data_IF_276469892466
#
_entry.id   IF_276469892466
#
_cell.length_a   1.000
_cell.length_b   1.000
_cell.length_c   1.000
_cell.angle_alpha   90.00
_cell.angle_beta   90.00
_cell.angle_gamma   90.00
#
_symmetry.space_group_name_H-M   'P 1'
#
loop_
_entity.id
_entity.type
_entity.pdbx_description
1 polymer ?
#
# COMPACT_ATOMS: atom_id res chain seq x y z
N UNK A 1 -25.80 14.34 37.25
CA UNK A 1 -24.68 13.95 36.23
C UNK A 1 -24.53 12.46 36.37
N UNK A 2 -25.10 11.54 36.11
CA UNK A 2 -25.05 10.32 35.95
C UNK A 2 -24.02 9.62 35.68
N UNK A 3 -23.07 8.75 36.63
CA UNK A 3 -22.08 7.68 36.02
C UNK A 3 -22.23 6.79 34.56
N UNK A 4 -22.08 7.63 34.06
CA UNK A 4 -21.68 6.40 32.66
C UNK A 4 -21.53 4.95 33.03
N UNK A 5 -22.57 4.15 33.00
CA UNK A 5 -21.97 2.68 33.11
C UNK A 5 -21.15 2.44 32.60
N UNK A 6 -19.76 2.47 32.85
CA UNK A 6 -18.39 1.96 32.15
C UNK A 6 -18.60 0.43 31.84
N UNK A 7 -19.10 0.14 32.31
CA UNK A 7 -19.55 -1.90 32.13
C UNK A 7 -20.46 -1.91 30.34
N UNK A 8 -21.43 -1.44 30.47
CA UNK A 8 -22.40 -1.37 29.25
C UNK A 8 -21.63 -0.76 28.40
N UNK A 9 -21.27 0.28 28.06
CA UNK A 9 -20.55 0.69 27.19
C UNK A 9 -19.74 -0.21 26.38
N UNK A 10 -18.41 -0.43 27.31
CA UNK A 10 -17.44 -1.70 27.03
C UNK A 10 -18.17 -3.14 26.60
N UNK A 11 -19.03 -3.50 26.97
CA UNK A 11 -19.43 -4.66 26.23
C UNK A 11 -20.27 -4.69 24.76
N UNK A 12 -20.75 -3.19 24.41
CA UNK A 12 -21.39 -2.81 23.22
C UNK A 12 -20.09 -2.69 22.05
N UNK A 13 -19.23 -1.52 22.78
CA UNK A 13 -17.85 -1.90 21.70
C UNK A 13 -17.03 -2.88 21.84
N UNK A 14 -17.20 -4.08 22.66
CA UNK A 14 -16.70 -5.35 22.26
C UNK A 14 -17.67 -6.18 21.30
N UNK A 15 -18.89 -5.82 20.84
CA UNK A 15 -19.78 -6.54 20.19
C UNK A 15 -19.17 -6.06 18.91
N UNK A 16 -19.23 -4.70 19.08
CA UNK A 16 -18.93 -3.96 17.31
C UNK A 16 -18.06 -4.81 16.55
N UNK A 17 -16.94 -4.34 17.64
CA UNK A 17 -15.59 -5.27 17.45
C UNK A 17 -15.53 -6.69 17.23
N UNK A 18 -16.31 -7.25 17.47
CA UNK A 18 -16.20 -8.91 16.91
C UNK A 18 -17.08 -8.65 16.11
N UNK A 19 -18.13 -8.19 15.62
CA UNK A 19 -19.10 -8.40 14.26
C UNK A 19 -17.76 -8.30 13.28
N UNK A 20 -17.68 -6.34 13.33
CA UNK A 20 -16.25 -6.49 12.57
C UNK A 20 -15.17 -7.37 12.15
N UNK A 21 -14.67 -8.14 12.77
CA UNK A 21 -13.53 -9.34 12.46
C UNK A 21 -14.31 -9.91 12.27
N UNK A 22 -15.50 -10.51 12.26
CA UNK A 22 -16.21 -11.77 11.87
C UNK A 22 -16.47 -11.64 10.15
N UNK A 23 -16.95 -9.84 10.02
CA UNK A 23 -17.44 -9.98 9.07
C UNK A 23 -16.43 -10.27 7.97
N UNK A 24 -15.07 -9.07 8.27
CA UNK A 24 -13.83 -8.84 7.68
C UNK A 24 -13.48 -10.51 7.26
N UNK A 25 -13.04 -11.11 8.22
CA UNK A 25 -12.98 -12.38 8.23
C UNK A 25 -13.99 -13.66 6.96
N UNK A 26 -15.08 -13.48 6.92
CA UNK A 26 -15.87 -13.55 5.67
C UNK A 26 -15.80 -12.90 4.56
N UNK A 27 -15.79 -12.06 4.63
CA UNK A 27 -15.18 -10.79 3.00
C UNK A 27 -13.90 -12.08 2.69
N UNK A 28 -13.17 -11.59 3.27
CA UNK A 28 -11.66 -12.14 2.59
C UNK A 28 -11.61 -13.47 2.33
N UNK A 29 -12.44 -14.42 3.29
CA UNK A 29 -12.50 -16.00 2.75
C UNK A 29 -13.38 -15.90 1.82
N UNK A 30 -14.03 -14.64 1.22
CA UNK A 30 -15.16 -15.09 0.12
C UNK A 30 -14.06 -14.52 -0.73
N UNK A 31 -13.63 -13.74 -0.76
CA UNK A 31 -12.25 -13.20 -1.85
C UNK A 31 -11.51 -13.85 -2.41
N UNK A 32 -11.16 -15.13 -1.62
CA UNK A 32 -9.52 -16.05 -1.93
C UNK A 32 -8.21 -15.76 -1.20
N UNK A 33 -8.76 -13.94 -0.20
CA UNK A 33 -7.37 -13.69 0.75
C UNK A 33 -7.72 -14.55 2.21
N UNK A 34 -7.13 -15.97 2.00
CA UNK A 34 -7.19 -16.63 2.86
C UNK A 34 -5.83 -15.88 4.16
N UNK A 35 -4.67 -15.20 3.88
CA UNK A 35 -3.74 -14.98 5.26
C UNK A 35 -4.61 -13.86 5.61
N UNK A 36 -5.01 -12.63 4.94
CA UNK A 36 -5.66 -11.55 5.81
C UNK A 36 -7.24 -11.81 6.19
N UNK A 37 -8.37 -13.26 5.81
CA UNK A 37 -8.78 -13.80 6.75
C UNK A 37 -8.17 -14.48 8.07
N UNK A 38 -7.38 -15.01 7.68
CA UNK A 38 -6.66 -15.46 9.09
C UNK A 38 -6.41 -14.90 10.10
N UNK A 39 -5.62 -14.08 9.83
CA UNK A 39 -5.01 -12.08 11.18
C UNK A 39 -6.22 -12.01 11.79
N UNK A 40 -7.93 -11.71 11.04
CA UNK A 40 -9.01 -11.40 11.52
C UNK A 40 -9.70 -12.54 12.24
N UNK A 41 -9.06 -13.60 11.70
CA UNK A 41 -9.84 -15.14 12.24
C UNK A 41 -9.32 -14.97 14.11
N UNK A 42 -8.09 -15.14 14.03
CA UNK A 42 -7.34 -15.13 14.86
C UNK A 42 -7.25 -13.89 15.94
N UNK A 43 -7.70 -12.75 15.57
CA UNK A 43 -7.87 -11.77 16.68
C UNK A 43 -9.40 -12.53 17.16
N UNK A 44 -10.64 -12.67 16.46
CA UNK A 44 -11.69 -12.95 16.49
C UNK A 44 -11.26 -14.22 17.60
N UNK A 45 -10.65 -14.70 17.54
CA UNK A 45 -11.16 -16.29 18.41
C UNK A 45 -9.72 -15.81 19.46
N UNK A 46 -8.69 -15.27 19.64
CA UNK A 46 -8.80 -14.69 20.86
C UNK A 46 -9.02 -14.19 21.98
N UNK A 47 -10.46 -13.31 21.67
CA UNK A 47 -11.97 -13.00 21.98
C UNK A 47 -12.81 -13.86 22.59
N UNK A 48 -13.21 -14.68 21.06
CA UNK A 48 -14.05 -15.35 21.68
C UNK A 48 -13.71 -16.87 21.14
N UNK A 49 -12.98 -17.49 22.06
CA UNK A 49 -11.95 -18.99 21.47
C UNK A 49 -13.08 -19.96 21.49
N UNK A 50 -14.50 -19.97 21.55
CA UNK A 50 -15.85 -21.12 21.13
C UNK A 50 -16.63 -20.45 20.33
N UNK A 51 -16.15 -19.51 19.09
CA UNK A 51 -17.18 -18.87 17.89
C UNK A 51 -17.17 -20.22 17.28
N UNK A 52 -18.14 -20.87 17.05
CA UNK A 52 -18.35 -21.54 15.94
C UNK A 52 -18.15 -21.00 14.75
N UNK A 53 -18.27 -20.15 14.26
CA UNK A 53 -18.55 -20.07 12.66
C UNK A 53 -16.69 -19.29 12.25
N UNK A 54 -16.07 -18.36 13.48
CA UNK A 54 -14.54 -18.54 14.08
C UNK A 54 -13.79 -19.39 13.35
N UNK A 55 -14.08 -20.38 14.20
CA UNK A 55 -13.06 -22.06 14.00
C UNK A 55 -13.38 -22.38 12.74
N UNK A 56 -14.97 -23.00 12.38
CA UNK A 56 -15.04 -23.25 11.09
C UNK A 56 -14.31 -22.57 9.58
N UNK A 57 -14.14 -21.14 9.74
CA UNK A 57 -13.52 -20.05 8.90
C UNK A 57 -12.13 -20.59 9.17
N UNK A 58 -11.54 -20.43 10.07
CA UNK A 58 -10.56 -20.79 10.76
C UNK A 58 -9.53 -21.93 9.99
N UNK A 59 -10.48 -22.79 10.45
CA UNK A 59 -9.91 -24.42 9.61
C UNK A 59 -9.36 -24.12 7.58
N UNK A 60 -10.60 -23.23 7.47
CA UNK A 60 -10.74 -23.30 5.92
C UNK A 60 -9.35 -21.96 5.45
N UNK A 61 -9.25 -21.63 6.06
CA UNK A 61 -7.95 -20.19 6.00
C UNK A 61 -7.01 -20.29 6.36
N UNK A 62 -6.76 -21.44 7.39
CA UNK A 62 -5.63 -21.96 7.66
C UNK A 62 -5.13 -22.93 6.29
N UNK A 63 -5.79 -23.73 6.44
CA UNK A 63 -5.86 -24.68 5.03
C UNK A 63 -5.06 -24.37 3.59
N UNK A 64 -5.67 -23.15 3.51
CA UNK A 64 -5.54 -22.39 2.12
C UNK A 64 -4.43 -21.50 2.28
N UNK A 65 -3.86 -21.02 3.73
CA UNK A 65 -2.90 -20.21 3.88
C UNK A 65 -1.47 -20.77 4.66
N UNK A 66 -1.78 -22.38 4.39
CA UNK A 66 -0.44 -23.60 4.88
C UNK A 66 -0.18 -23.26 5.87
N UNK A 67 -1.50 -23.04 7.31
CA UNK A 67 -0.97 -23.06 8.41
C UNK A 67 -1.78 -23.96 9.47
N UNK A 68 -0.71 -25.87 9.26
CA UNK A 68 -1.38 -26.93 9.75
C UNK A 68 -1.45 -26.50 11.79
N UNK A 69 -0.56 -25.74 12.29
CA UNK A 69 -0.87 -25.70 13.57
C UNK A 69 -2.62 -25.17 14.10
N UNK A 70 -1.89 -24.20 13.01
CA UNK A 70 -3.50 -23.32 12.93
C UNK A 70 -4.78 -24.14 12.90
N UNK A 71 -5.01 -24.73 11.90
CA UNK A 71 -5.89 -25.91 11.34
C UNK A 71 -6.17 -26.78 13.06
N UNK A 72 -5.39 -27.45 13.37
CA UNK A 72 -5.19 -28.61 14.04
C UNK A 72 -5.97 -27.96 15.42
N UNK A 73 -5.92 -27.01 16.21
CA UNK A 73 -6.19 -25.78 17.06
C UNK A 73 -7.67 -25.21 16.68
N UNK A 74 -7.99 -25.21 15.76
CA UNK A 74 -9.30 -25.15 15.14
C UNK A 74 -10.07 -26.44 15.54
N UNK A 75 -9.36 -27.49 14.71
CA UNK A 75 -10.53 -28.94 15.09
C UNK A 75 -10.45 -29.42 16.38
N UNK A 76 -9.59 -29.32 17.22
CA UNK A 76 -9.48 -29.20 18.63
C UNK A 76 -10.54 -28.46 18.83
N UNK A 77 -10.91 -27.20 18.82
CA UNK A 77 -11.66 -26.58 19.89
C UNK A 77 -12.75 -26.96 18.93
N UNK A 78 -12.95 -27.18 17.72
CA UNK A 78 -14.62 -27.34 17.50
C UNK A 78 -15.04 -28.67 18.19
N UNK A 79 -14.21 -29.88 18.26
CA UNK A 79 -14.57 -30.86 18.78
C UNK A 79 -15.29 -30.81 19.91
N UNK A 80 -14.49 -30.28 21.28
CA UNK A 80 -14.38 -29.58 22.24
C UNK A 80 -15.81 -28.77 22.28
N UNK A 81 -16.14 -28.14 21.68
CA UNK A 81 -17.63 -27.30 21.42
C UNK A 81 -18.65 -28.28 21.02
N UNK A 82 -18.39 -29.36 20.24
CA UNK A 82 -19.48 -30.65 19.93
C UNK A 82 -19.41 -30.88 20.76
N UNK A 83 -18.93 -31.47 21.55
CA UNK A 83 -18.83 -32.68 23.15
C UNK A 83 -19.41 -31.44 23.73
N UNK A 84 -19.16 -29.79 24.47
CA UNK A 84 -20.03 -29.82 25.42
C UNK A 84 -21.58 -29.31 24.77
N UNK A 85 -21.52 -29.02 23.66
CA UNK A 85 -23.27 -28.87 23.23
C UNK A 85 -24.08 -29.67 22.91
N UNK A 86 -23.57 -31.16 22.88
CA UNK A 86 -23.98 -32.69 22.56
C UNK A 86 -24.33 -32.59 20.70
N UNK A 87 -23.65 -32.29 20.19
CA UNK A 87 -23.49 -31.96 18.48
C UNK A 87 -22.47 -32.95 17.99
N UNK A 88 -22.99 -33.22 16.61
CA UNK A 88 -21.46 -34.01 16.44
C UNK A 88 -21.05 -33.24 15.12
N UNK A 89 -21.51 -32.40 14.46
CA UNK A 89 -20.44 -31.42 13.35
C UNK A 89 -20.65 -30.12 14.00
N UNK A 90 -19.88 -29.47 14.06
CA UNK A 90 -19.92 -27.81 14.26
C UNK A 90 -20.81 -27.07 13.32
N UNK A 91 -20.69 -27.45 12.19
CA UNK A 91 -21.64 -26.83 11.13
C UNK A 91 -23.35 -26.67 12.32
N UNK A 92 -23.58 -27.76 13.22
CA UNK A 92 -24.92 -27.72 13.87
C UNK A 92 -25.09 -26.65 14.32
N UNK A 93 -23.84 -26.20 15.31
CA UNK A 93 -23.42 -24.93 16.34
C UNK A 93 -23.75 -23.57 15.60
N UNK A 94 -23.88 -23.19 13.79
CA UNK A 94 -23.72 -22.28 13.57
C UNK A 94 -25.85 -22.30 13.24
N UNK A 95 -25.98 -20.53 13.50
CA UNK A 95 -27.59 -20.32 13.91
C UNK A 95 -28.18 -20.25 12.66
N UNK A 96 -27.29 -19.79 11.84
CA UNK A 96 -28.69 -19.20 10.53
C UNK A 96 -27.71 -20.05 9.17
N UNK A 97 -28.94 -20.46 8.47
CA UNK A 97 -28.88 -21.83 7.67
C UNK A 97 -28.10 -21.43 6.53
N UNK A 98 -28.52 -20.13 5.93
CA UNK A 98 -27.59 -19.41 5.04
C UNK A 98 -26.18 -19.13 5.23
N UNK A 99 -25.63 -18.89 6.65
CA UNK A 99 -23.74 -19.33 6.53
C UNK A 99 -23.13 -20.46 6.77
N UNK A 100 -24.28 -21.25 7.33
CA UNK A 100 -23.85 -22.84 7.57
C UNK A 100 -23.79 -23.68 6.15
N UNK A 101 -24.77 -23.42 5.07
CA UNK A 101 -24.50 -23.71 3.49
C UNK A 101 -23.17 -23.22 2.99
N UNK A 102 -23.28 -22.50 3.04
CA UNK A 102 -21.74 -21.24 2.74
C UNK A 102 -20.45 -22.05 3.53
N UNK A 103 -20.48 -22.27 4.90
CA UNK A 103 -19.49 -22.48 5.39
C UNK A 103 -19.40 -24.27 4.87
N UNK A 104 -20.07 -24.94 4.90
CA UNK A 104 -20.01 -26.31 4.15
C UNK A 104 -19.78 -26.05 3.12
N UNK A 105 -19.94 -25.46 1.94
CA UNK A 105 -19.25 -25.18 0.72
C UNK A 105 -17.69 -25.61 0.38
N UNK A 106 -17.41 -24.04 1.82
CA UNK A 106 -16.48 -23.77 1.86
C UNK A 106 -15.32 -24.83 2.51
N UNK A 107 -15.39 -25.64 3.40
CA UNK A 107 -14.93 -27.13 4.27
C UNK A 107 -14.64 -27.93 2.80
N UNK A 108 -15.97 -28.06 2.13
CA UNK A 108 -15.63 -29.00 0.96
C UNK A 108 -14.83 -28.45 0.09
N UNK A 109 -14.70 -27.88 -0.12
CA UNK A 109 -13.33 -26.53 -1.29
C UNK A 109 -12.09 -27.37 -0.39
N UNK A 110 -12.07 -26.78 0.77
CA UNK A 110 -10.59 -26.89 1.82
C UNK A 110 -10.49 -28.25 1.57
N UNK A 111 -10.98 -29.26 2.26
CA UNK A 111 -10.84 -30.64 1.84
C UNK A 111 -9.99 -31.28 0.79
N UNK A 112 -11.09 -30.88 -0.09
CA UNK A 112 -10.56 -31.36 -1.97
C UNK A 112 -9.35 -30.56 -2.42
N UNK A 113 -8.37 -29.34 -1.80
CA UNK A 113 -8.01 -28.49 -1.95
C UNK A 113 -6.36 -29.54 -2.35
N UNK A 114 -5.72 -29.68 -3.07
CA UNK A 114 -4.44 -30.02 -3.40
C UNK A 114 -3.79 -29.97 -2.20
N UNK A 115 -2.38 -30.38 -1.59
CA UNK A 115 -1.17 -30.03 -0.56
C UNK A 115 -0.54 -29.28 -2.12
N UNK A 116 -0.77 -27.88 -1.91
CA UNK A 116 -0.18 -27.14 -2.43
C UNK A 116 1.65 -27.57 -2.29
N UNK A 117 1.89 -27.72 -3.23
CA UNK A 117 3.84 -27.91 -3.36
C UNK A 117 4.09 -26.71 -3.35
N UNK A 118 4.17 -25.52 -2.24
CA UNK A 118 4.88 -24.44 -3.13
C UNK A 118 3.44 -23.00 -2.32
N UNK A 119 4.05 -21.88 -1.91
CA UNK A 119 3.41 -20.63 -1.48
C UNK A 119 1.85 -20.16 -2.69
N UNK A 120 0.82 -20.21 -1.87
CA UNK A 120 -0.20 -19.91 -2.26
C UNK A 120 -0.21 -18.03 -2.40
N UNK A 121 -0.24 -17.84 -3.58
CA UNK A 121 -0.42 -16.91 -4.35
C UNK A 121 -1.48 -16.11 -4.15
N UNK A 122 -2.11 -14.99 -3.07
CA UNK A 122 -2.87 -13.96 -2.93
C UNK A 122 -2.26 -13.11 -3.71
N UNK A 123 -3.74 -12.07 -3.78
CA UNK A 123 -3.74 -10.72 -4.13
C UNK A 123 -4.36 -9.78 -3.61
N UNK A 124 -3.96 -8.89 -3.43
CA UNK A 124 -4.77 -7.37 -2.92
C UNK A 124 -5.14 -6.27 -3.76
N UNK A 125 -6.40 -5.76 -3.90
CA UNK A 125 -6.86 -4.60 -5.16
C UNK A 125 -7.42 -3.96 -4.28
N UNK A 126 -6.38 -2.32 -3.98
CA UNK A 126 -7.43 -1.11 -3.45
C UNK A 126 -7.24 -0.21 -4.60
N UNK A 127 -8.58 0.23 -4.13
CA UNK A 127 -9.24 1.24 -4.71
C UNK A 127 -9.33 2.88 -4.29
N UNK A 128 -9.40 3.62 -5.27
CA UNK A 128 -9.35 5.11 -4.80
C UNK A 128 -10.49 5.15 -4.06
N UNK A 129 -10.84 5.29 -2.92
CA UNK A 129 -12.03 6.41 -2.41
C UNK A 129 -12.09 7.78 -2.20
N UNK A 130 -11.11 8.93 -3.19
CA UNK A 130 -11.17 9.95 -3.12
C UNK A 130 -12.35 10.30 -4.03
N UNK A 131 -13.05 11.37 -4.02
CA UNK A 131 -14.36 11.63 -5.25
C UNK A 131 -13.47 12.43 -6.39
N UNK A 132 -13.96 11.70 -7.75
CA UNK A 132 -12.89 12.02 -8.88
C UNK A 132 -13.12 13.74 -8.81
N UNK A 133 -13.84 14.16 -8.83
CA UNK A 133 -14.04 15.68 -8.84
C UNK A 133 -12.77 16.51 -7.87
N UNK A 134 -12.99 15.90 -6.74
CA UNK A 134 -11.46 16.13 -5.96
C UNK A 134 -9.86 16.18 -6.46
N UNK A 135 -9.86 15.27 -7.11
CA UNK A 135 -8.45 14.87 -7.89
C UNK A 135 -8.53 15.32 -9.14
N UNK A 136 -9.37 15.64 -9.99
CA UNK A 136 -9.80 16.64 -10.80
C UNK A 136 -9.50 17.76 -10.50
N UNK A 137 -10.11 18.04 -9.30
CA UNK A 137 -9.55 19.68 -8.82
C UNK A 137 -7.80 19.97 -8.72
N UNK A 138 -7.39 18.72 -7.90
CA UNK A 138 -6.01 18.70 -7.76
C UNK A 138 -5.48 18.76 -9.42
N UNK A 139 -5.42 18.03 -9.90
CA UNK A 139 -4.78 17.74 -11.20
C UNK A 139 -4.83 19.48 -12.04
N UNK A 140 -6.43 20.18 -11.95
CA UNK A 140 -6.30 21.62 -12.70
C UNK A 140 -4.93 22.47 -11.97
N UNK A 141 -5.14 22.27 -10.43
CA UNK A 141 -4.00 23.44 -9.84
C UNK A 141 -2.59 22.45 -10.53
N UNK A 142 -2.28 21.34 -10.62
CA UNK A 142 -0.96 21.06 -10.92
C UNK A 142 -0.85 21.57 -12.59
N UNK A 143 -1.67 21.39 -13.02
CA UNK A 143 -1.61 21.88 -14.96
C UNK A 143 -1.28 23.41 -14.83
N UNK A 144 -2.19 24.17 -13.96
CA UNK A 144 -1.73 25.58 -14.04
C UNK A 144 -0.32 25.97 -13.42
N UNK A 145 0.83 24.79 -12.90
CA UNK A 145 2.19 25.39 -12.32
C UNK A 145 2.73 25.76 -13.56
N UNK A 146 2.50 24.55 -14.72
CA UNK A 146 2.87 24.94 -15.96
C UNK A 146 3.06 26.13 -16.60
N UNK A 147 1.79 26.69 -16.31
CA UNK A 147 1.40 28.08 -17.13
C UNK A 147 -0.25 28.59 -16.78
N UNK A 148 -0.53 29.49 -17.47
CA UNK A 148 -1.88 30.23 -16.52
C UNK A 148 -3.00 29.46 -17.24
N UNK A 149 -2.99 28.72 -18.03
CA UNK A 149 -4.29 27.86 -18.39
C UNK A 149 -4.04 26.82 -18.74
N UNK A 150 -4.91 25.31 -17.77
CA UNK A 150 -4.43 24.27 -17.94
C UNK A 150 -4.76 24.01 -19.22
N UNK A 151 -3.61 22.57 -19.40
CA UNK A 151 -3.74 22.43 -20.80
C UNK A 151 -4.01 20.81 -20.89
N UNK A 152 -4.03 20.24 -19.62
CA UNK A 152 -4.62 19.08 -19.26
C UNK A 152 -5.74 19.14 -18.52
N UNK A 153 -6.50 17.48 -18.56
CA UNK A 153 -7.16 17.60 -17.25
C UNK A 153 -7.34 15.88 -17.45
N UNK A 154 -7.38 15.68 -15.77
CA UNK A 154 -8.09 14.00 -15.21
C UNK A 154 -9.58 13.62 -16.29
N UNK A 155 -9.45 12.43 -16.83
CA UNK A 155 -10.42 11.90 -17.18
C UNK A 155 -10.31 10.42 -17.25
N UNK A 156 -11.95 10.31 -17.16
CA UNK A 156 -11.78 7.94 -17.07
C UNK A 156 -12.99 7.90 -18.09
N UNK A 157 -12.34 7.71 -19.53
CA UNK A 157 -13.27 7.07 -20.53
C UNK A 157 -13.70 5.77 -20.28
N UNK A 158 -14.85 5.79 -20.68
CA UNK A 158 -15.90 4.37 -20.04
C UNK A 158 -15.68 3.09 -20.97
N UNK A 159 -14.90 3.49 -22.43
CA UNK A 159 -14.41 2.82 -23.68
C UNK A 159 -13.26 2.51 -24.00
N UNK A 160 -12.47 2.53 -22.47
CA UNK A 160 -10.68 2.75 -22.45
C UNK A 160 -10.40 1.07 -21.91
N UNK A 161 -9.13 0.77 -22.72
CA UNK A 161 -8.31 -0.43 -21.47
C UNK A 161 -8.00 0.67 -20.17
N UNK A 162 -7.41 2.14 -20.30
CA UNK A 162 -7.00 2.65 -19.07
C UNK A 162 -8.02 2.89 -18.34
N UNK A 163 -7.67 2.93 -17.15
CA UNK A 163 -8.71 3.98 -15.60
C UNK A 163 -8.60 5.22 -16.28
N UNK A 164 -8.42 6.05 -14.90
CA UNK A 164 -7.84 7.16 -15.10
C UNK A 164 -6.78 7.88 -15.83
N UNK A 165 -6.69 9.14 -16.55
CA UNK A 165 -5.88 9.31 -16.62
C UNK A 165 -5.55 10.69 -17.48
N UNK A 166 -4.41 11.18 -17.73
CA UNK A 166 -4.36 12.74 -18.13
C UNK A 166 -4.55 12.95 -19.89
N UNK A 167 -5.56 13.91 -19.93
CA UNK A 167 -5.85 14.28 -21.42
C UNK A 167 -5.47 15.81 -21.97
N UNK A 168 -5.21 15.52 -22.98
CA UNK A 168 -4.68 16.93 -23.90
C UNK A 168 -6.41 17.78 -24.14
N UNK A 169 -6.56 18.60 -22.92
CA UNK A 169 -7.77 20.00 -23.88
C UNK A 169 -7.34 20.37 -25.08
N UNK A 170 -6.15 20.57 -25.45
CA UNK A 170 -6.27 21.33 -26.78
C UNK A 170 -4.79 20.97 -27.64
N UNK A 171 -4.72 21.17 -29.04
CA UNK A 171 -3.48 20.74 -29.46
C UNK A 171 -2.58 21.26 -28.56
N UNK A 172 -1.30 20.18 -28.22
CA UNK A 172 -0.29 20.73 -27.31
C UNK A 172 1.30 20.47 -28.44
N UNK A 173 2.59 21.57 -28.59
CA UNK A 173 3.07 21.30 -29.30
C UNK A 173 4.54 20.84 -28.74
N UNK A 174 5.33 19.78 -29.20
CA UNK A 174 6.59 19.42 -28.89
C UNK A 174 7.27 20.39 -27.73
N UNK A 175 7.72 19.77 -26.53
CA UNK A 175 8.84 20.23 -25.93
C UNK A 175 7.79 21.24 -24.79
N UNK A 176 6.60 21.52 -24.82
CA UNK A 176 5.82 22.12 -23.61
C UNK A 176 5.41 21.77 -22.37
N UNK A 177 6.46 21.86 -21.26
CA UNK A 177 5.62 22.07 -19.86
C UNK A 177 4.31 21.56 -20.00
N UNK A 178 3.49 21.07 -19.71
CA UNK A 178 1.81 21.06 -19.47
C UNK A 178 1.48 20.87 -17.76
N UNK A 179 2.25 20.10 -16.78
CA UNK A 179 2.28 19.98 -15.77
C UNK A 179 3.53 19.89 -14.53
N UNK A 180 3.22 20.71 -13.90
CA UNK A 180 4.08 20.36 -12.53
C UNK A 180 3.57 19.92 -11.38
N UNK A 181 3.84 18.92 -10.88
CA UNK A 181 3.53 18.18 -9.68
C UNK A 181 4.74 18.22 -8.34
N UNK A 182 4.84 18.21 -6.97
CA UNK A 182 5.60 18.47 -6.64
C UNK A 182 5.05 16.92 -5.01
N UNK A 183 5.66 15.82 -4.93
CA UNK A 183 5.54 14.84 -4.57
C UNK A 183 5.00 15.01 -2.72
N UNK A 184 4.03 14.14 -2.51
CA UNK A 184 3.35 14.61 -1.16
C UNK A 184 3.40 13.49 -0.03
N UNK A 185 4.65 12.47 -0.59
CA UNK A 185 5.50 11.46 0.33
C UNK A 185 6.73 10.97 -0.37
N UNK A 186 7.61 11.46 0.40
CA UNK A 186 9.25 10.73 0.05
C UNK A 186 9.84 9.55 1.09
N UNK A 187 10.20 8.49 0.81
CA UNK A 187 10.96 7.76 1.74
C UNK A 187 13.18 7.55 1.18
N UNK A 188 13.77 8.24 2.15
CA UNK A 188 14.66 8.66 1.72
C UNK A 188 15.79 7.30 1.92
N UNK A 189 16.34 6.77 0.99
CA UNK A 189 17.48 5.43 1.12
C UNK A 189 18.52 5.98 1.53
N UNK A 190 19.12 6.92 1.15
CA UNK A 190 20.76 7.45 1.40
C UNK A 190 20.95 8.79 2.48
N UNK A 191 21.76 8.62 3.05
CA UNK A 191 21.71 9.77 3.89
C UNK A 191 22.26 11.46 3.62
N UNK A 192 22.64 11.01 2.32
CA UNK A 192 23.16 12.35 1.90
C UNK A 192 21.93 12.89 0.82
N UNK A 193 20.70 12.94 1.10
CA UNK A 193 19.84 13.39 1.12
C UNK A 193 18.80 14.01 1.66
N UNK A 194 18.09 15.07 1.63
CA UNK A 194 17.50 15.35 2.83
C UNK A 194 16.40 14.44 3.04
N UNK A 195 16.00 13.96 4.78
CA UNK A 195 14.90 13.07 4.81
C UNK A 195 13.49 13.58 4.12
N UNK A 196 13.08 14.77 4.07
CA UNK A 196 11.61 15.54 3.93
C UNK A 196 11.65 15.62 2.08
N UNK A 197 12.40 15.82 1.27
CA UNK A 197 12.14 16.58 -0.24
C UNK A 197 13.23 15.69 -0.82
N UNK A 198 14.06 14.85 -0.13
CA UNK A 198 15.17 14.39 -1.28
C UNK A 198 16.51 15.09 -2.17
N UNK A 199 16.19 16.05 -1.71
CA UNK A 199 17.15 16.92 -2.20
C UNK A 199 18.78 16.97 -1.69
N UNK A 200 19.91 16.80 -2.79
CA UNK A 200 21.27 16.19 -2.29
C UNK A 200 21.72 17.06 -0.95
N UNK A 201 22.10 16.80 -0.38
CA UNK A 201 22.79 17.79 1.04
C UNK A 201 24.08 17.78 0.76
N UNK A 202 24.67 19.24 0.01
CA UNK A 202 26.44 19.69 -0.60
C UNK A 202 26.83 19.00 0.83
N UNK A 203 28.38 18.93 0.36
CA UNK A 203 29.28 18.33 1.14
C UNK A 203 30.56 19.37 1.25
N UNK A 204 30.64 19.43 2.69
CA UNK A 204 31.90 20.63 3.70
C UNK A 204 32.75 20.03 4.60
N UNK A 205 33.71 20.01 3.80
CA UNK A 205 35.04 19.70 4.88
C UNK A 205 34.56 18.21 5.09
N UNK A 206 33.97 17.21 4.45
CA UNK A 206 33.76 16.16 4.85
C UNK A 206 32.88 15.45 5.32
N UNK A 207 31.88 16.64 5.95
CA UNK A 207 30.28 16.62 6.60
C UNK A 207 29.35 16.75 5.53
N UNK A 208 28.18 16.04 6.02
CA UNK A 208 26.67 16.99 4.95
C UNK A 208 26.46 18.13 5.91
N UNK A 209 26.59 19.09 4.78
CA UNK A 209 25.93 19.85 4.83
C UNK A 209 24.23 19.84 5.01
N UNK A 210 23.72 20.17 5.76
CA UNK A 210 22.23 19.64 6.28
C UNK A 210 22.17 20.28 7.81
N UNK A 211 20.81 20.76 7.85
CA UNK A 211 20.36 21.04 9.05
C UNK A 211 20.02 19.64 10.04
N UNK A 212 20.34 19.18 11.09
CA UNK A 212 20.01 17.91 11.89
C UNK A 212 18.28 18.28 12.28
N UNK A 213 18.13 17.12 12.95
CA UNK A 213 17.02 16.88 13.84
C UNK A 213 17.40 17.90 15.05
N UNK A 214 16.65 18.87 15.68
CA UNK A 214 16.54 19.17 17.30
C UNK A 214 16.84 18.01 18.29
N UNK A 215 16.00 16.88 18.06
CA UNK A 215 16.17 15.84 19.03
C UNK A 215 16.61 14.59 18.93
N UNK A 216 16.87 14.18 17.67
CA UNK A 216 17.98 13.17 17.52
C UNK A 216 19.52 13.40 16.72
N UNK A 217 20.24 12.48 16.52
CA UNK A 217 20.75 12.64 15.53
C UNK A 217 20.75 11.85 14.11
N UNK A 218 20.09 11.14 13.89
CA UNK A 218 19.68 10.10 12.66
C UNK A 218 19.06 11.34 11.33
N UNK A 219 18.39 12.15 11.60
CA UNK A 219 17.96 12.93 10.56
C UNK A 219 18.04 14.27 9.92
N UNK A 220 18.60 14.60 8.71
CA UNK A 220 19.05 15.24 8.58
C UNK A 220 18.28 15.98 6.88
N UNK A 221 18.37 17.80 7.21
CA UNK A 221 17.42 18.13 6.09
C UNK A 221 17.99 19.23 5.32
N UNK A 222 17.52 19.50 3.83
CA UNK A 222 18.30 20.34 3.21
C UNK A 222 17.89 22.45 3.86
N UNK A 223 16.88 22.34 4.86
CA UNK A 223 16.81 23.87 5.42
C UNK A 223 15.99 23.39 6.34
N UNK A 224 15.96 24.53 7.51
CA UNK A 224 14.90 24.76 8.89
C UNK A 224 13.86 24.34 8.31
N UNK A 225 12.78 25.11 7.28
CA UNK A 225 11.77 24.61 6.90
C UNK A 225 11.32 23.02 6.56
N UNK A 226 12.13 22.04 5.70
CA UNK A 226 12.06 21.25 5.75
C UNK A 226 12.48 20.33 7.06
N UNK A 227 13.13 21.00 7.96
CA UNK A 227 12.97 20.00 9.52
C UNK A 227 11.64 20.22 10.11
N UNK A 228 11.65 21.42 9.97
CA UNK A 228 10.09 22.09 10.59
C UNK A 228 8.70 21.37 10.12
N UNK A 229 8.90 21.33 8.85
CA UNK A 229 7.95 20.34 8.55
C UNK A 229 7.88 18.94 8.63
N UNK A 230 8.70 18.09 8.30
CA UNK A 230 9.29 17.40 8.89
C UNK A 230 8.23 16.60 10.24
N UNK A 231 9.26 17.53 11.12
CA UNK A 231 8.68 17.33 12.11
C UNK A 231 7.29 17.21 12.82
N UNK A 232 6.50 18.66 11.86
CA UNK A 232 5.09 18.36 12.29
C UNK A 232 4.34 17.54 11.38
N UNK A 233 4.82 16.96 10.47
CA UNK A 233 3.94 15.80 9.32
C UNK A 233 4.10 14.67 9.80
N UNK A 234 5.50 14.00 10.33
CA UNK A 234 5.26 12.63 10.57
C UNK A 234 6.69 12.16 11.81
N UNK A 235 7.83 12.87 12.10
CA UNK A 235 9.07 12.98 12.53
C UNK A 235 8.85 13.05 14.30
N UNK A 236 7.89 13.45 14.70
CA UNK A 236 7.60 14.07 15.82
C UNK A 236 7.31 12.68 16.46
N UNK A 237 6.64 11.66 15.98
CA UNK A 237 6.35 10.38 16.34
C UNK A 237 7.34 8.91 16.14
N UNK A 238 8.25 9.85 15.22
CA UNK A 238 9.58 8.42 14.43
C UNK A 238 11.31 8.84 15.27
N UNK A 239 10.96 10.10 15.89
CA UNK A 239 11.91 10.65 16.17
C UNK A 239 12.60 9.55 17.58
N UNK A 240 13.96 9.48 17.33
CA UNK A 240 14.61 8.33 18.42
C UNK A 240 13.97 8.89 20.19
N UNK A 241 14.36 10.02 20.42
CA UNK A 241 14.52 10.45 21.77
C UNK A 241 13.03 10.77 21.79
N UNK A 242 11.73 10.37 21.42
CA UNK A 242 10.40 10.38 21.46
C UNK A 242 9.75 9.06 21.15
N UNK A 243 10.09 8.04 20.18
CA UNK A 243 10.01 6.74 20.03
C UNK A 243 10.67 6.02 19.96
N UNK A 244 11.31 5.06 21.00
CA UNK A 244 12.48 4.01 20.79
C UNK A 244 12.37 2.89 20.59
N UNK A 245 11.00 2.43 20.51
CA UNK A 245 10.39 1.45 19.76
C UNK A 245 10.41 1.01 18.28
N UNK A 246 9.79 2.42 17.66
CA UNK A 246 10.13 2.65 16.09
C UNK A 246 11.83 2.95 15.79
N UNK A 247 11.97 3.92 16.55
CA UNK A 247 13.53 3.92 16.40
C UNK A 247 13.83 2.85 16.15
N UNK A 248 14.01 1.68 16.95
CA UNK A 248 15.25 0.24 17.18
C UNK A 248 14.54 -0.57 15.53
N UNK A 249 12.99 -0.41 15.32
CA UNK A 249 12.83 -1.00 14.41
C UNK A 249 13.43 -0.02 13.10
N UNK A 250 13.36 1.29 13.09
CA UNK A 250 13.28 1.54 11.81
C UNK A 250 15.05 1.31 11.98
N UNK A 251 15.92 1.20 12.58
CA UNK A 251 17.42 1.46 12.32
C UNK A 251 17.37 -0.37 12.30
N UNK A 252 16.88 -1.68 12.31
CA UNK A 252 17.18 -2.80 11.72
C UNK A 252 16.31 -2.57 10.30
N UNK A 253 15.42 -1.93 9.93
CA UNK A 253 14.94 -1.64 8.44
C UNK A 253 16.38 -1.48 7.44
N UNK A 254 17.40 0.33 8.42
CA UNK A 254 18.08 0.39 7.97
C UNK A 254 19.53 -0.05 7.27
N UNK A 255 19.29 -1.23 8.23
CA UNK A 255 20.57 -1.91 8.12
C UNK A 255 20.66 -2.79 6.74
N UNK A 256 19.32 -3.57 6.32
CA UNK A 256 19.12 -4.17 5.37
C UNK A 256 18.72 -3.64 4.35
N UNK A 257 18.44 -2.12 3.92
CA UNK A 257 18.65 -1.29 3.23
C UNK A 257 19.85 -1.10 2.53
N UNK A 258 21.04 -0.96 3.38
CA UNK A 258 22.92 -1.36 2.67
C UNK A 258 22.90 -2.59 2.20
N UNK A 259 22.28 -3.92 2.41
CA UNK A 259 22.47 -5.06 1.89
C UNK A 259 23.18 -4.99 0.22
N UNK A 260 23.88 -5.78 -0.40
CA UNK A 260 24.45 -5.79 -1.57
C UNK A 260 22.63 -6.30 -2.58
N UNK A 261 21.89 -7.62 -1.72
CA UNK A 261 20.98 -7.77 -1.58
C UNK A 261 19.42 -7.12 -2.37
N UNK A 262 19.47 -6.33 -3.77
CA UNK A 262 18.88 -5.67 -4.59
C UNK A 262 17.17 -6.09 -4.20
N UNK A 263 16.76 -7.34 -3.86
CA UNK A 263 15.46 -7.77 -3.42
C UNK A 263 15.64 -7.14 -2.18
N UNK A 264 16.41 -7.43 -1.17
CA UNK A 264 16.12 -7.44 0.45
C UNK A 264 16.14 -5.59 0.45
N UNK A 265 16.96 -4.99 -0.44
CA UNK A 265 16.97 -3.77 -0.07
C UNK A 265 15.79 -2.86 -0.35
N UNK A 266 15.36 -3.42 -1.99
CA UNK A 266 13.89 -2.87 -1.98
C UNK A 266 13.00 -3.10 -1.03
N UNK A 267 12.84 -4.61 -0.42
CA UNK A 267 11.63 -4.96 0.41
C UNK A 267 11.76 -4.03 1.49
N UNK A 268 13.14 -3.22 2.11
CA UNK A 268 13.49 -2.58 3.31
C UNK A 268 13.10 -1.22 3.19
N UNK A 269 13.42 -0.48 1.75
CA UNK A 269 13.12 0.62 1.62
C UNK A 269 11.27 0.45 1.66
N UNK A 270 10.50 -0.58 1.19
CA UNK A 270 9.14 -0.78 1.29
C UNK A 270 8.66 -0.14 2.41
N UNK A 271 9.04 -1.14 3.55
CA UNK A 271 8.55 -1.29 5.09
C UNK A 271 8.94 0.21 5.48
N UNK A 272 9.91 0.86 4.90
CA UNK A 272 10.28 2.12 5.66
C UNK A 272 9.37 3.01 5.23
N UNK A 273 9.23 2.79 3.92
CA UNK A 273 8.17 3.94 2.99
C UNK A 273 6.77 3.66 3.97
N UNK A 274 6.30 2.25 4.27
CA UNK A 274 4.75 2.02 4.76
C UNK A 274 4.75 2.41 5.90
N UNK A 275 5.98 2.21 7.05
CA UNK A 275 6.44 2.79 8.50
C UNK A 275 6.01 4.80 8.73
N UNK A 276 6.72 5.12 7.67
CA UNK A 276 6.50 6.51 7.72
C UNK A 276 5.24 7.08 6.83
N UNK A 277 4.35 6.58 6.50
CA UNK A 277 2.84 6.78 5.63
C UNK A 277 1.95 6.27 7.39
N UNK A 278 2.59 5.55 8.14
CA UNK A 278 1.77 5.25 9.57
C UNK A 278 2.11 6.18 10.27
N UNK A 279 3.21 7.10 10.81
CA UNK A 279 3.54 7.68 11.25
C UNK A 279 2.79 9.03 10.84
N UNK A 280 3.02 9.02 9.07
CA UNK A 280 2.02 10.67 8.87
C UNK A 280 0.40 10.45 9.38
N UNK A 281 0.34 9.56 9.07
CA UNK A 281 -1.39 9.49 9.66
C UNK A 281 -1.68 9.61 10.95
N UNK A 282 -0.72 8.73 11.73
CA UNK A 282 -0.76 9.16 13.39
C UNK A 282 -0.86 10.93 13.86
N UNK A 283 0.24 11.32 13.16
CA UNK A 283 0.10 12.86 13.51
C UNK A 283 -1.12 13.92 12.76
N UNK A 284 -1.42 12.98 11.61
CA UNK A 284 -2.72 13.62 11.30
C UNK A 284 -3.90 12.79 11.97
N UNK A 285 -3.60 12.15 12.60
CA UNK A 285 -4.84 11.27 13.57
C UNK A 285 -6.52 10.89 12.11
N UNK A 286 -5.36 10.14 11.45
CA UNK A 286 -6.78 9.92 10.31
C UNK A 286 -5.99 8.08 10.22
N UNK A 287 -6.83 7.80 9.41
CA UNK A 287 -6.55 6.02 9.47
C UNK A 287 -5.82 6.06 7.79
N UNK A 288 -4.81 4.87 7.91
CA UNK A 288 -3.47 4.83 7.22
C UNK A 288 -3.99 5.13 5.66
N UNK A 289 -4.79 4.86 5.13
CA UNK A 289 -5.52 4.82 3.77
C UNK A 289 -6.35 5.26 3.73
N UNK A 290 -6.63 6.65 4.80
CA UNK A 290 -7.62 7.90 3.98
C UNK A 290 -6.43 9.15 4.44
N UNK A 291 -5.34 9.06 4.51
CA UNK A 291 -4.05 10.20 3.94
C UNK A 291 -4.73 10.64 2.70
N UNK A 292 -4.81 12.20 2.86
CA UNK A 292 -4.57 13.22 1.83
C UNK A 292 -3.77 12.66 0.46
N UNK A 293 -4.73 12.51 -0.73
CA UNK A 293 -3.83 11.95 -1.96
C UNK A 293 -3.67 10.66 -1.57
N UNK A 294 -2.96 9.99 -0.69
CA UNK A 294 -2.84 8.74 -0.63
C UNK A 294 -3.88 8.12 -1.16
N UNK A 295 -4.90 8.26 -0.91
CA UNK A 295 -6.53 7.92 -1.03
C UNK A 295 -7.45 7.82 -2.45
N UNK A 296 -6.10 9.02 -3.16
CA UNK A 296 -6.38 8.90 -4.47
C UNK A 296 -5.93 7.43 -5.14
N UNK A 297 -5.06 7.14 -4.67
CA UNK A 297 -4.39 6.23 -5.67
C UNK A 297 -5.23 4.74 -5.65
N UNK A 298 -4.60 3.83 -6.66
CA UNK A 298 -5.10 2.41 -6.63
C UNK A 298 -4.00 1.95 -6.49
N UNK A 299 -3.79 0.67 -5.47
CA UNK A 299 -2.57 -0.42 -5.90
C UNK A 299 -3.18 -1.51 -6.21
N UNK A 300 -1.99 -2.54 -6.39
CA UNK A 300 -2.40 -3.98 -6.68
C UNK A 300 -1.14 -4.69 -6.59
N UNK A 301 -1.08 -5.66 -5.77
CA UNK A 301 -0.10 -6.39 -4.99
C UNK A 301 -0.33 -7.78 -5.07
N UNK A 302 0.16 -8.55 -5.93
CA UNK A 302 0.68 -11.07 -5.37
C UNK A 302 1.45 -10.58 -4.10
N UNK A 303 1.05 -11.35 -3.57
CA UNK A 303 1.86 -11.86 -2.41
C UNK A 303 1.26 -13.26 -1.83
N UNK A 304 2.65 -14.12 -0.88
CA UNK A 304 2.55 -15.25 -0.33
C UNK A 304 1.74 -15.12 0.83
N UNK A 305 0.85 -16.19 0.71
CA UNK A 305 0.18 -16.13 1.85
C UNK A 305 0.77 -16.12 3.45
N UNK A 306 1.91 -17.28 3.13
CA UNK A 306 2.61 -17.56 4.59
C UNK A 306 3.45 -16.64 4.96
N UNK A 307 4.11 -15.90 3.66
CA UNK A 307 5.21 -14.77 4.30
C UNK A 307 4.54 -13.62 4.37
N UNK A 308 3.31 -13.45 4.11
CA UNK A 308 1.93 -12.16 4.55
C UNK A 308 1.64 -12.72 6.14
N UNK A 309 1.25 -13.33 6.59
CA UNK A 309 0.80 -14.02 7.73
C UNK A 309 2.50 -13.93 8.72
N UNK A 310 3.28 -14.11 8.49
CA UNK A 310 4.78 -14.28 9.38
C UNK A 310 5.45 -12.86 9.41
N UNK A 311 5.77 -12.46 7.97
CA UNK A 311 6.44 -11.08 8.13
C UNK A 311 5.40 -9.37 8.30
N UNK A 312 4.44 -9.89 7.35
CA UNK A 312 3.93 -8.65 7.07
C UNK A 312 2.71 -8.51 8.35
N UNK A 313 2.40 -9.74 8.72
CA UNK A 313 1.63 -9.56 10.52
C UNK A 313 2.70 -9.04 11.41
N UNK A 314 3.71 -9.58 11.62
CA UNK A 314 4.76 -9.02 12.60
C UNK A 314 5.10 -7.58 12.34
N UNK A 315 5.12 -7.11 10.86
CA UNK A 315 5.37 -5.40 10.80
C UNK A 315 3.99 -4.79 11.10
N UNK A 316 2.59 -5.52 11.21
CA UNK A 316 1.69 -4.85 10.94
C UNK A 316 1.70 -4.97 12.68
N UNK A 317 2.21 -5.85 13.69
CA UNK A 317 1.75 -5.73 15.18
C UNK A 317 3.04 -4.38 15.70
N UNK A 318 4.14 -4.94 15.04
CA UNK A 318 5.34 -3.50 15.32
C UNK A 318 4.92 -2.26 15.18
N UNK A 319 4.44 -1.88 14.12
CA UNK A 319 3.79 -0.67 13.90
C UNK A 319 2.80 0.06 14.54
N UNK A 320 1.68 -1.13 14.88
CA UNK A 320 0.65 -0.62 15.74
C UNK A 320 1.03 -0.40 16.95
N UNK A 321 2.13 -1.09 17.34
CA UNK A 321 2.06 -0.95 19.01
C UNK A 321 3.33 0.29 18.60
N UNK A 322 3.88 0.80 18.09
CA UNK A 322 4.81 1.83 17.86
C UNK A 322 4.22 2.79 17.93
N UNK A 323 3.18 3.10 16.77
CA UNK A 323 2.83 4.37 16.61
C UNK A 323 1.02 4.44 17.31
N UNK A 324 0.57 3.53 18.05
CA UNK A 324 -0.18 3.38 19.28
C UNK A 324 -1.44 3.33 18.13
N UNK A 325 -1.48 2.62 16.72
CA UNK A 325 -2.78 2.46 15.90
C UNK A 325 -3.23 1.01 15.90
N UNK A 326 -4.25 1.43 17.05
CA UNK A 326 -5.13 0.18 17.21
C UNK A 326 -5.90 -0.58 16.27
N UNK A 327 -5.72 0.12 15.03
CA UNK A 327 -6.55 -0.31 13.69
C UNK A 327 -5.66 -1.06 12.60
N UNK A 328 -4.42 -0.68 13.20
CA UNK A 328 -3.39 -1.13 11.88
C UNK A 328 -3.57 -2.70 11.86
N UNK A 329 -4.22 -3.08 11.07
CA UNK A 329 -4.24 -4.50 10.87
C UNK A 329 -3.11 -4.89 9.50
N UNK A 330 -2.94 -6.67 9.45
CA UNK A 330 -2.48 -6.93 7.79
C UNK A 330 -2.70 -6.05 7.08
N UNK A 331 -4.07 -5.89 6.34
CA UNK A 331 -4.51 -5.34 5.87
C UNK A 331 -4.67 -4.20 5.03
N UNK A 332 -4.34 -3.16 6.19
CA UNK A 332 -3.70 -1.70 6.22
C UNK A 332 -2.52 -1.77 5.44
N UNK A 333 -1.69 -2.45 6.19
CA UNK A 333 0.11 -2.77 5.46
C UNK A 333 0.18 -3.26 4.29
N UNK A 334 -0.56 -4.44 3.99
CA UNK A 334 -0.15 -5.14 2.59
C UNK A 334 -1.41 -4.13 1.21
N UNK A 335 -2.53 -3.02 2.06
CA UNK A 335 -2.95 -2.56 1.21
C UNK A 335 -1.59 -1.21 1.03
N UNK A 336 -0.85 -0.72 1.87
CA UNK A 336 0.18 0.50 1.80
C UNK A 336 1.07 -0.21 0.59
N UNK A 337 1.72 -1.28 1.01
CA UNK A 337 2.27 -1.95 0.09
C UNK A 337 1.62 -1.93 -1.19
N UNK A 338 0.98 -2.23 -1.60
CA UNK A 338 0.26 -2.06 -2.63
C UNK A 338 0.07 -0.99 -3.57
N UNK A 339 -0.08 0.42 -2.54
CA UNK A 339 -0.72 1.47 -3.22
C UNK A 339 0.96 2.01 -3.55
N UNK A 340 2.02 1.76 -2.43
CA UNK A 340 3.54 2.29 -2.70
C UNK A 340 4.24 1.93 -3.97
N UNK A 341 4.25 0.31 -4.62
CA UNK A 341 4.96 -0.28 -5.26
C UNK A 341 4.16 -0.12 -6.40
N UNK A 342 2.99 0.45 -6.92
CA UNK A 342 2.52 0.79 -7.99
C UNK A 342 2.42 1.90 -8.45
N UNK A 343 2.64 2.88 -7.55
CA UNK A 343 2.69 4.11 -7.57
C UNK A 343 4.19 5.10 -7.61
N UNK A 344 5.00 4.58 -7.05
CA UNK A 344 6.51 4.90 -6.44
C UNK A 344 7.20 5.03 -8.27
N UNK A 345 8.26 6.05 -7.93
CA UNK A 345 8.82 7.14 -8.50
C UNK A 345 10.34 6.93 -7.76
N UNK A 346 10.83 5.62 -7.83
CA UNK A 346 12.52 5.51 -7.51
C UNK A 346 13.05 6.64 -8.01
N UNK A 347 14.03 6.71 -7.15
CA UNK A 347 15.30 8.12 -7.33
C UNK A 347 16.37 7.20 -6.73
N UNK A 348 17.72 7.62 -7.00
CA UNK A 348 18.84 7.16 -6.47
C UNK A 348 18.90 7.93 -5.34
N UNK A 349 17.97 8.44 -4.23
CA UNK A 349 17.94 9.45 -3.24
C UNK A 349 16.63 8.43 -2.24
N UNK A 350 16.33 8.11 -3.24
CA UNK A 350 15.14 7.17 -2.36
C UNK A 350 13.76 7.09 -3.02
N UNK A 351 12.68 6.73 -2.80
CA UNK A 351 11.16 6.32 -2.91
C UNK A 351 10.41 7.60 -3.33
N UNK A 352 9.51 8.13 -3.62
CA UNK A 352 8.33 9.00 -3.80
C UNK A 352 7.43 8.89 -4.36
N UNK A 353 6.13 9.18 -3.69
CA UNK A 353 4.50 9.84 -4.53
C UNK A 353 4.35 10.83 -4.95
N UNK A 354 3.60 11.02 -5.91
CA UNK A 354 3.17 12.23 -6.73
C UNK A 354 1.31 11.84 -6.84
N UNK A 355 1.07 13.27 -6.44
CA UNK A 355 -0.32 13.05 -6.89
C UNK A 355 -1.29 12.61 -8.53
N UNK A 356 -0.37 13.88 -9.22
CA UNK A 356 -0.64 13.92 -10.39
C UNK A 356 0.26 13.32 -11.94
N UNK A 357 1.37 12.99 -11.07
CA UNK A 357 1.84 12.01 -11.87
C UNK A 357 1.81 10.41 -12.25
N UNK A 358 1.01 10.20 -10.97
CA UNK A 358 0.55 9.41 -10.52
C UNK A 358 -0.55 8.56 -11.37
N UNK A 359 -1.43 9.76 -12.05
CA UNK A 359 -2.38 9.38 -12.76
C UNK A 359 -2.12 9.62 -14.58
N UNK A 360 -0.42 9.36 -14.66
CA UNK A 360 0.01 9.32 -16.07
C UNK A 360 -0.22 7.92 -16.35
N UNK A 361 -0.87 7.55 -17.70
CA UNK A 361 -0.51 5.85 -18.11
C UNK A 361 0.66 5.62 -18.84
N UNK A 362 0.94 4.40 -19.41
CA UNK A 362 2.11 3.99 -19.50
C UNK A 362 2.33 3.78 -21.16
N UNK A 363 3.24 4.33 -21.88
CA UNK A 363 3.25 3.60 -23.50
C UNK A 363 4.51 3.04 -23.28
N UNK A 364 5.25 2.70 -23.95
CA UNK A 364 6.45 1.85 -24.40
C UNK A 364 7.14 2.62 -25.45
N UNK A 365 6.20 3.54 -26.14
CA UNK A 365 6.56 5.16 -27.26
C UNK A 365 5.70 6.03 -26.64
N UNK A 366 6.26 6.60 -25.70
CA UNK A 366 5.56 7.57 -24.57
C UNK A 366 5.58 8.95 -25.50
N UNK A 367 4.50 9.58 -25.60
CA UNK A 367 4.66 11.64 -26.07
C UNK A 367 4.74 12.38 -25.02
N UNK A 368 4.73 12.00 -23.41
CA UNK A 368 5.83 12.54 -22.48
C UNK A 368 6.87 11.77 -21.52
N UNK A 369 7.56 12.90 -21.25
CA UNK A 369 8.52 12.27 -20.12
C UNK A 369 8.78 13.19 -19.24
N UNK A 370 8.86 13.12 -17.56
CA UNK A 370 9.14 13.69 -16.46
C UNK A 370 10.95 14.10 -16.62
N UNK A 371 11.04 15.42 -16.67
CA UNK A 371 11.98 16.15 -16.71
C UNK A 371 12.51 17.00 -15.33
N UNK A 372 13.50 16.46 -14.44
CA UNK A 372 13.97 17.29 -13.76
C UNK A 372 14.97 16.79 -12.74
N UNK A 373 16.00 17.31 -11.99
CA UNK A 373 16.94 16.70 -11.01
C UNK A 373 16.71 16.01 -10.00
N UNK A 374 15.90 16.44 -9.13
CA UNK A 374 15.37 16.13 -7.73
C UNK A 374 14.07 15.62 -7.98
N UNK A 375 13.30 15.24 -7.11
CA UNK A 375 12.07 14.86 -6.89
C UNK A 375 10.91 15.78 -6.47
N UNK A 376 11.46 16.76 -5.76
CA UNK A 376 10.49 18.27 -5.78
C UNK A 376 10.26 18.90 -7.40
N UNK A 377 11.34 19.06 -8.13
CA UNK A 377 10.99 19.88 -9.31
C UNK A 377 10.89 18.97 -10.60
N UNK A 378 10.27 17.80 -10.40
CA UNK A 378 10.46 17.34 -11.85
C UNK A 378 8.77 17.93 -12.63
N UNK A 379 8.88 18.02 -14.12
CA UNK A 379 7.88 18.47 -14.76
C UNK A 379 7.54 17.03 -15.92
N UNK A 380 6.55 17.41 -16.05
CA UNK A 380 5.96 16.96 -17.27
C UNK A 380 5.75 17.44 -18.54
N UNK A 381 7.00 17.10 -19.81
CA UNK A 381 6.65 18.15 -20.69
C UNK A 381 6.69 16.77 -22.19
N UNK A 382 6.38 17.03 -23.15
CA UNK A 382 5.97 16.90 -24.62
C UNK A 382 6.92 16.18 -24.78
N UNK A 383 7.15 15.31 -25.58
CA UNK A 383 8.19 14.19 -26.62
C UNK A 383 8.28 14.76 -27.98
N UNK A 384 6.43 14.86 -28.33
CA UNK A 384 5.87 15.52 -29.28
C UNK A 384 5.01 16.22 -29.48
N UNK A 385 4.57 16.87 -30.67
CA UNK A 385 2.85 17.03 -30.72
C UNK A 385 1.76 16.43 -30.21
N UNK A 386 0.85 16.64 -29.07
CA UNK A 386 0.03 16.12 -28.67
C UNK A 386 -1.18 16.74 -29.30
N UNK A 387 -2.13 15.60 -29.57
CA UNK A 387 -3.41 16.28 -30.47
C UNK A 387 -4.22 16.47 -28.82
N UNK A 388 -5.62 17.29 -29.51
CA UNK A 388 -6.42 17.41 -28.64
C UNK A 388 -7.09 16.10 -28.48
N UNK A 389 -8.10 16.14 -27.17
CA UNK A 389 -8.12 14.62 -26.65
C UNK A 389 -7.39 13.50 -26.51
N UNK A 390 -5.91 13.43 -26.65
CA UNK A 390 -4.88 12.50 -26.86
C UNK A 390 -4.50 12.81 -25.26
N UNK A 391 -4.60 11.11 -25.00
CA UNK A 391 -4.18 10.49 -23.19
C UNK A 391 -2.55 11.11 -23.21
N UNK A 392 -1.44 11.62 -22.11
CA UNK A 392 -0.39 11.82 -22.17
C UNK A 392 0.07 10.54 -21.40
N UNK A 393 0.87 10.21 -22.04
CA UNK A 393 1.61 8.91 -21.66
C UNK A 393 3.22 9.35 -21.63
N UNK A 394 3.44 8.24 -20.38
CA UNK A 394 5.44 8.40 -19.67
C UNK A 394 5.57 6.31 -20.21
N UNK A 395 6.81 6.38 -19.96
CA UNK A 395 7.18 5.32 -20.03
C UNK A 395 7.77 4.98 -18.66
N UNK A 396 7.10 4.19 -17.75
CA UNK A 396 7.29 3.30 -16.39
C UNK A 396 8.53 2.56 -16.35
N UNK A 397 8.97 2.19 -17.60
CA UNK A 397 9.90 1.39 -17.68
C UNK A 397 11.31 2.49 -18.36
N UNK A 398 11.35 3.81 -18.06
CA UNK A 398 12.48 3.89 -19.30
C UNK A 398 13.69 3.68 -18.93
N UNK A 399 14.09 3.53 -17.52
CA UNK A 399 15.46 2.93 -17.81
C UNK A 399 15.73 1.31 -18.07
N UNK A 400 14.80 0.72 -18.25
CA UNK A 400 14.74 -0.73 -18.03
C UNK A 400 14.57 -1.42 -19.87
N UNK A 401 13.72 -0.33 -21.04
CA UNK A 401 13.74 -0.82 -21.59
C UNK A 401 14.00 -0.02 -22.96
N UNK A 402 15.00 0.94 -22.94
CA UNK A 402 15.94 1.71 -24.30
C UNK A 402 16.50 0.11 -25.62
N UNK A 403 16.54 -0.53 -24.77
CA UNK A 403 17.20 -1.91 -25.87
C UNK A 403 16.29 -2.88 -25.59
N UNK A 404 15.17 -3.05 -24.55
CA UNK A 404 14.63 -4.20 -24.54
C UNK A 404 13.81 -5.07 -25.30
N UNK A 405 13.82 -6.31 -25.68
CA UNK A 405 13.23 -7.26 -26.12
C UNK A 405 11.45 -6.64 -26.32
N UNK A 406 10.52 -6.85 -27.14
CA UNK A 406 9.22 -7.19 -26.74
C UNK A 406 8.62 -7.84 -25.96
N UNK A 407 8.98 -9.19 -25.86
CA UNK A 407 9.44 -10.29 -24.73
C UNK A 407 9.18 -9.96 -23.23
N UNK A 408 10.59 -8.70 -23.42
CA UNK A 408 11.14 -7.99 -22.21
C UNK A 408 10.13 -7.24 -21.64
N UNK A 409 9.84 -6.17 -22.29
CA UNK A 409 8.64 -5.07 -21.95
C UNK A 409 7.66 -5.50 -22.16
N UNK A 410 7.07 -6.58 -22.76
CA UNK A 410 5.15 -7.38 -22.22
C UNK A 410 5.51 -8.19 -20.43
N UNK A 411 6.84 -8.55 -20.09
CA UNK A 411 6.91 -9.19 -18.95
C UNK A 411 6.73 -8.34 -17.72
N UNK A 412 7.52 -6.94 -18.15
CA UNK A 412 7.80 -5.61 -17.30
C UNK A 412 6.46 -4.77 -17.27
N UNK A 413 5.51 -5.27 -17.84
CA UNK A 413 3.80 -4.50 -17.68
C UNK A 413 3.03 -5.72 -17.06
N UNK A 414 3.87 -7.08 -17.07
CA UNK A 414 2.54 -8.00 -16.67
C UNK A 414 3.15 -7.73 -15.11
N UNK A 415 4.15 -7.90 -15.00
CA UNK A 415 4.70 -7.23 -13.49
C UNK A 415 4.25 -6.30 -12.93
N UNK A 416 4.03 -5.47 -13.66
CA UNK A 416 2.46 -4.39 -12.71
C UNK A 416 1.25 -4.52 -13.20
N UNK A 417 0.77 -5.71 -13.07
CA UNK A 417 -0.58 -6.35 -13.76
C UNK A 417 -1.49 -5.27 -14.83
N UNK A 418 -0.39 -4.92 -16.02
CA UNK A 418 -1.26 -4.66 -16.88
C UNK A 418 -0.64 -5.05 -18.65
N UNK A 419 -1.64 -5.25 -19.49
CA UNK A 419 -1.13 -5.02 -20.94
C UNK A 419 -0.78 -3.73 -21.65
N UNK A 420 0.45 -3.91 -22.79
CA UNK A 420 1.15 -2.34 -23.35
C UNK A 420 -0.27 -2.91 -24.60
N UNK A 421 -0.99 -1.82 -24.99
CA UNK A 421 -1.50 -1.54 -26.34
C UNK A 421 -0.89 -0.83 -27.04
N UNK A 422 0.23 -0.08 -26.74
CA UNK A 422 0.47 0.84 -27.59
C UNK A 422 1.76 0.20 -29.17
N UNK A 423 1.40 1.44 -29.75
CA UNK A 423 2.10 0.72 -31.15
C UNK A 423 3.27 0.33 -31.38
N UNK A 424 4.30 0.44 -30.99
CA UNK A 424 5.35 -0.85 -30.64
C UNK A 424 5.28 -2.00 -30.26
N UNK A 425 4.16 -2.02 -29.21
CA UNK A 425 3.65 -3.26 -28.63
C UNK A 425 2.69 -3.86 -29.63
N UNK A 426 2.00 -3.56 -30.67
CA UNK A 426 1.08 -3.98 -31.27
C UNK A 426 1.68 -3.90 -32.44
N UNK A 427 2.88 -3.75 -33.17
CA UNK A 427 4.24 -4.28 -34.04
C UNK A 427 4.47 -4.85 -33.77
N UNK A 428 5.12 -5.66 -32.31
CA UNK A 428 6.07 -6.60 -31.49
C UNK A 428 7.38 -5.79 -31.62
N UNK A 429 7.49 -4.71 -31.98
CA UNK A 429 9.26 -4.19 -32.22
C UNK A 429 9.50 -3.94 -31.00
#
# INVERSE_FOLDING_TARGET
>A
MGRLRTAWVARESLRELNFFLRQRAWHFTAMGNYAIAADYIIRLLNRRPRDPVGLLLGEVAAKFSQQDVFVAKCREAQQRLCVQRGVTDALELVAEEAEREKLRALLAKAREAPEVVGAAEEQIVVLETEPFAETQGAVRIMAQRAGGLPLVELQQPKQSVYGRGIYALTRISSGTTVMGDQPFFVQRMRGDVCAHCLVTLGRSGGATRGVPCAHCDRETYCSVACRDAAWREYHICACSSRNEMYAAWEDAMRERLLSDDMEESRAALACLAVAKLCALSTVQQVHPLALPRLRSLRGRADYDAATALTEVGALAVALATALRQTHLYMEEVLSLFAIVQTNEFVSPGGTALYHGYSLLNHSCEPNCALVGSDAANRRLVTLRDVKEGEQLLINYNANLTTRASYADRRALCQQRHFECFCLKCVRRE
#
